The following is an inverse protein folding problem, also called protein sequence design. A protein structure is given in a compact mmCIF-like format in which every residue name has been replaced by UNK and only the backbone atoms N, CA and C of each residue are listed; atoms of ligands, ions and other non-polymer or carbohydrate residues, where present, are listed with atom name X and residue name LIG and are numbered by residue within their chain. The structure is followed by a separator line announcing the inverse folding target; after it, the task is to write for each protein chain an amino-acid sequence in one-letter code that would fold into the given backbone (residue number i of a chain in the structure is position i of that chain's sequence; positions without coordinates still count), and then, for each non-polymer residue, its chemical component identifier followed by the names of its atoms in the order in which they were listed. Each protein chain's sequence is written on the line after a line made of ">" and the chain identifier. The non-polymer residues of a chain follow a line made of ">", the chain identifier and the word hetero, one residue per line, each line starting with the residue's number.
data_IF_295844705458
#
_entry.id   IF_295844705458
#
_cell.length_a   1.000
_cell.length_b   1.000
_cell.length_c   1.000
_cell.angle_alpha   90.00
_cell.angle_beta   90.00
_cell.angle_gamma   90.00
#
_symmetry.space_group_name_H-M   'P 1'
#
loop_
_entity.id
_entity.type
_entity.pdbx_description
1 polymer ?
#
# COMPACT_ATOMS: atom_id res chain seq x y z
N UNK A 1 27.25 -38.43 -4.37
CA UNK A 1 26.38 -37.13 -3.40
C UNK A 1 25.57 -36.54 -4.65
N UNK A 2 23.97 -36.65 -4.75
CA UNK A 2 23.56 -35.81 -5.52
C UNK A 2 23.61 -34.22 -5.14
N UNK A 3 23.67 -33.67 -5.97
CA UNK A 3 23.79 -32.07 -6.50
C UNK A 3 22.39 -31.95 -6.18
N UNK A 4 22.04 -31.18 -4.54
CA UNK A 4 21.14 -30.83 -4.18
C UNK A 4 20.89 -29.35 -5.36
N UNK A 5 20.04 -29.40 -6.29
CA UNK A 5 19.65 -28.46 -7.61
C UNK A 5 18.63 -27.30 -6.62
N UNK A 6 18.88 -26.18 -6.33
CA UNK A 6 18.54 -24.75 -6.09
C UNK A 6 18.35 -23.99 -6.91
N UNK A 7 17.83 -25.16 -8.07
CA UNK A 7 17.11 -24.24 -9.58
C UNK A 7 16.33 -23.40 -9.29
N UNK A 8 15.70 -23.25 -8.12
CA UNK A 8 14.70 -22.53 -8.05
C UNK A 8 14.60 -20.96 -7.04
N UNK A 9 15.50 -21.12 -6.56
CA UNK A 9 16.29 -19.73 -5.80
C UNK A 9 16.24 -18.80 -6.66
N UNK A 10 16.36 -17.42 -6.54
CA UNK A 10 16.64 -16.55 -6.96
C UNK A 10 17.83 -16.05 -7.35
N UNK A 11 18.31 -15.39 -8.23
CA UNK A 11 19.31 -15.28 -8.71
C UNK A 11 20.54 -14.45 -7.70
N UNK A 12 19.50 -13.50 -6.83
CA UNK A 12 19.78 -12.34 -6.15
C UNK A 12 19.01 -13.03 -4.27
N UNK A 13 19.30 -14.06 -4.52
CA UNK A 13 18.95 -14.77 -3.06
C UNK A 13 20.12 -15.00 -1.58
N UNK A 14 19.43 -13.91 -0.96
CA UNK A 14 20.74 -13.68 -0.01
C UNK A 14 19.95 -14.80 1.43
N UNK A 15 20.76 -15.55 2.37
CA UNK A 15 20.15 -16.76 2.84
C UNK A 15 19.80 -15.60 4.62
N UNK A 16 20.82 -14.53 4.21
CA UNK A 16 20.90 -13.93 6.04
C UNK A 16 19.84 -12.76 5.78
N UNK A 17 19.74 -12.21 4.70
CA UNK A 17 18.61 -11.07 3.79
C UNK A 17 17.41 -11.83 3.97
N UNK A 18 16.74 -13.22 3.66
CA UNK A 18 16.00 -13.93 4.17
C UNK A 18 15.41 -14.31 5.14
N UNK A 19 16.80 -14.58 6.35
CA UNK A 19 16.53 -14.63 8.05
C UNK A 19 16.09 -13.99 8.20
N UNK A 20 16.91 -12.82 8.07
CA UNK A 20 16.50 -11.26 8.80
C UNK A 20 15.13 -10.63 8.39
N UNK A 21 14.19 -10.98 7.63
CA UNK A 21 12.93 -10.68 7.03
C UNK A 21 12.09 -11.37 7.98
N UNK A 22 12.31 -12.29 8.46
CA UNK A 22 11.24 -13.51 9.12
C UNK A 22 11.38 -13.71 10.41
N UNK A 23 11.11 -12.96 11.46
CA UNK A 23 11.19 -13.82 13.03
C UNK A 23 11.25 -15.12 13.15
N UNK A 24 10.24 -15.59 12.50
CA UNK A 24 9.84 -17.51 12.76
C UNK A 24 10.97 -18.09 12.16
N UNK A 25 11.74 -17.43 11.32
CA UNK A 25 13.35 -17.95 10.78
C UNK A 25 14.43 -17.29 11.73
N UNK A 26 14.08 -16.77 12.37
CA UNK A 26 15.62 -15.87 13.14
C UNK A 26 16.47 -16.61 14.04
N UNK A 27 15.84 -17.96 13.98
CA UNK A 27 16.58 -19.16 15.27
C UNK A 27 16.88 -20.19 14.73
N UNK A 28 17.10 -20.21 13.14
CA UNK A 28 17.73 -21.36 12.20
C UNK A 28 18.99 -20.52 11.68
N UNK A 29 20.25 -21.57 11.80
CA UNK A 29 21.47 -21.02 11.76
C UNK A 29 22.01 -21.90 10.80
N UNK A 30 21.31 -22.97 9.96
CA UNK A 30 20.90 -24.01 8.56
C UNK A 30 21.13 -23.33 6.98
N UNK A 31 22.13 -22.39 6.78
CA UNK A 31 21.85 -21.93 5.37
C UNK A 31 20.79 -22.83 4.43
N UNK A 32 21.36 -24.40 4.66
CA UNK A 32 20.55 -24.86 3.60
C UNK A 32 19.17 -24.93 3.72
N UNK A 33 19.03 -25.15 5.14
CA UNK A 33 17.67 -25.20 6.12
C UNK A 33 16.73 -24.35 5.32
N UNK A 34 17.62 -23.16 5.38
CA UNK A 34 16.88 -21.64 4.94
C UNK A 34 16.14 -21.51 3.45
N UNK A 35 17.62 -22.30 2.57
CA UNK A 35 17.50 -22.22 0.93
C UNK A 35 16.05 -23.04 0.62
N UNK A 36 15.78 -24.64 1.36
CA UNK A 36 15.22 -25.35 1.41
C UNK A 36 13.72 -24.38 1.59
N UNK A 37 13.98 -24.09 3.03
CA UNK A 37 12.51 -23.49 3.24
C UNK A 37 12.14 -22.42 2.53
N UNK A 38 12.75 -21.72 1.89
CA UNK A 38 12.23 -20.97 1.03
C UNK A 38 11.81 -21.25 -0.32
N UNK A 39 12.36 -22.25 -1.05
CA UNK A 39 11.72 -22.91 -2.16
C UNK A 39 10.68 -23.98 -2.01
N UNK A 40 10.58 -24.46 -0.64
CA UNK A 40 9.39 -25.18 -0.15
C UNK A 40 8.29 -24.53 0.07
N UNK A 41 8.26 -23.86 0.97
CA UNK A 41 7.56 -22.78 1.41
C UNK A 41 7.05 -21.38 1.51
N UNK A 42 8.24 -20.93 1.82
CA UNK A 42 8.92 -19.53 1.11
C UNK A 42 7.97 -18.71 -0.19
N UNK A 43 8.29 -19.53 -0.81
CA UNK A 43 8.20 -18.97 -2.36
C UNK A 43 6.20 -19.06 -2.76
N UNK A 44 5.69 -20.07 -2.35
CA UNK A 44 4.27 -20.46 -2.28
C UNK A 44 3.62 -19.45 -1.19
N UNK A 45 4.34 -19.11 0.01
CA UNK A 45 3.52 -18.35 0.89
C UNK A 45 3.60 -16.92 0.06
N UNK A 46 4.70 -16.49 -1.11
CA UNK A 46 4.64 -15.17 -1.94
C UNK A 46 5.93 -14.51 -0.23
N UNK A 47 6.68 -14.93 0.32
CA UNK A 47 7.70 -14.53 1.56
C UNK A 47 8.58 -13.51 0.61
N UNK A 48 8.39 -12.11 1.10
CA UNK A 48 10.19 -11.39 0.82
C UNK A 48 11.23 -12.35 1.10
N UNK A 49 12.37 -12.16 0.16
CA UNK A 49 13.43 -12.98 0.32
C UNK A 49 14.79 -11.55 0.40
N UNK A 50 14.64 -10.02 0.36
CA UNK A 50 14.88 -9.28 -0.03
C UNK A 50 13.97 -8.16 0.57
N UNK A 51 14.55 -6.64 0.38
CA UNK A 51 13.74 -5.66 0.78
C UNK A 51 13.38 -5.34 -0.69
N UNK A 52 12.21 -4.94 -1.20
CA UNK A 52 11.69 -4.22 -2.25
C UNK A 52 12.24 -3.23 -2.63
N UNK A 53 13.04 -3.18 -3.99
CA UNK A 53 13.52 -2.19 -5.05
C UNK A 53 13.57 -0.99 -4.53
N UNK A 54 12.01 -0.94 -4.80
CA UNK A 54 11.42 0.47 -4.60
C UNK A 54 11.35 0.69 -3.25
N UNK A 55 11.81 0.23 -1.68
CA UNK A 55 11.50 0.80 -0.73
C UNK A 55 12.37 1.68 -0.38
N UNK A 56 11.47 3.06 0.05
CA UNK A 56 12.59 4.07 0.45
C UNK A 56 11.84 4.49 2.50
N UNK A 57 12.71 4.01 3.00
CA UNK A 57 12.49 4.46 4.49
C UNK A 57 11.64 5.79 4.90
N UNK A 58 12.55 6.90 3.87
CA UNK A 58 11.53 7.92 4.22
C UNK A 58 10.26 7.92 4.21
N UNK A 59 9.96 7.48 2.69
CA UNK A 59 8.37 7.42 2.33
C UNK A 59 7.45 6.76 2.90
N UNK A 60 8.53 5.27 3.71
CA UNK A 60 7.57 4.59 4.46
C UNK A 60 7.39 5.23 5.50
N UNK A 61 7.70 5.65 6.43
CA UNK A 61 7.35 6.86 7.11
C UNK A 61 6.40 7.99 7.16
N UNK A 62 6.81 8.34 5.82
CA UNK A 62 5.28 9.15 5.29
C UNK A 62 4.34 8.65 5.11
N UNK A 63 4.01 7.83 5.12
CA UNK A 63 2.94 6.54 4.74
C UNK A 63 2.79 6.01 5.91
N UNK A 64 2.91 6.31 6.87
CA UNK A 64 2.97 5.66 8.01
C UNK A 64 3.31 6.30 9.24
N UNK A 65 2.92 7.30 9.54
CA UNK A 65 2.97 8.57 10.15
C UNK A 65 2.51 8.05 11.97
N UNK A 66 1.78 7.30 12.47
CA UNK A 66 2.26 6.35 13.90
C UNK A 66 3.62 5.95 14.28
N UNK A 67 4.67 5.96 13.14
CA UNK A 67 6.08 5.75 13.87
C UNK A 67 6.36 6.42 14.14
N UNK A 68 6.15 8.01 13.89
CA UNK A 68 6.50 9.15 14.38
C UNK A 68 7.87 9.30 13.64
N UNK A 69 8.90 10.43 14.29
CA UNK A 69 10.27 10.41 13.78
C UNK A 69 11.42 9.23 14.07
N UNK A 70 11.25 8.48 13.21
CA UNK A 70 12.57 7.20 13.19
C UNK A 70 13.43 7.61 12.49
N UNK A 71 14.97 7.19 12.87
CA UNK A 71 15.82 7.24 11.78
C UNK A 71 15.71 5.74 10.73
N UNK A 72 16.19 6.17 9.56
CA UNK A 72 16.29 5.21 8.51
C UNK A 72 16.71 3.62 8.56
N UNK A 73 17.63 3.59 9.88
CA UNK A 73 17.68 2.27 10.24
C UNK A 73 16.75 1.42 11.04
N UNK A 74 15.97 2.15 11.71
CA UNK A 74 15.13 2.05 12.91
C UNK A 74 13.81 1.68 11.52
N UNK A 75 13.28 2.54 10.73
CA UNK A 75 12.71 2.29 9.35
C UNK A 75 12.59 0.74 8.93
N UNK A 76 13.72 0.95 8.89
CA UNK A 76 14.08 -0.54 7.87
C UNK A 76 13.98 -1.70 8.62
N UNK A 77 14.70 -1.57 9.99
CA UNK A 77 13.94 -2.76 10.82
C UNK A 77 12.57 -2.94 11.56
N UNK A 78 12.27 -1.67 11.60
CA UNK A 78 10.77 -2.10 11.36
C UNK A 78 9.68 -2.49 10.43
N UNK A 79 10.11 -1.79 9.59
CA UNK A 79 9.47 -2.63 8.07
C UNK A 79 10.15 -4.09 7.81
N UNK A 80 11.03 -4.90 8.70
CA UNK A 80 11.17 -6.13 8.12
C UNK A 80 10.92 -6.83 9.32
N UNK A 81 10.57 -6.28 10.57
CA UNK A 81 10.20 -6.52 11.73
C UNK A 81 8.79 -7.09 12.02
N UNK A 82 7.89 -5.71 11.70
CA UNK A 82 6.29 -5.61 11.36
C UNK A 82 5.77 -5.18 10.31
N UNK A 83 6.31 -4.21 9.59
CA UNK A 83 5.96 -3.60 8.48
C UNK A 83 5.41 -4.57 7.64
N UNK A 84 6.05 -5.50 6.83
CA UNK A 84 5.66 -6.72 5.95
C UNK A 84 4.31 -7.61 7.07
N UNK A 85 4.74 -7.69 7.54
CA UNK A 85 3.37 -8.57 8.47
C UNK A 85 2.19 -7.99 9.31
N UNK A 86 2.22 -6.56 8.93
CA UNK A 86 1.12 -5.62 9.37
C UNK A 86 0.05 -5.58 7.84
N UNK A 87 0.95 -5.47 7.20
CA UNK A 87 0.86 -5.26 5.19
C UNK A 87 1.07 -3.65 5.56
N UNK A 88 2.02 -3.19 5.97
CA UNK A 88 1.71 -1.31 5.90
C UNK A 88 2.69 -1.06 4.82
N UNK A 89 1.57 -0.14 4.02
CA UNK A 89 2.05 0.80 2.90
C UNK A 89 3.46 1.25 2.66
N UNK A 90 4.17 0.67 1.70
CA UNK A 90 5.58 1.33 1.62
C UNK A 90 5.87 2.13 0.25
N UNK A 91 4.85 2.12 -0.27
CA UNK A 91 5.10 2.74 -1.90
C UNK A 91 3.65 3.87 -2.14
N UNK A 92 3.82 4.24 -2.73
CA UNK A 92 2.58 4.61 -3.61
C UNK A 92 1.76 3.19 -4.53
N UNK A 93 0.40 3.44 -4.16
CA UNK A 93 -0.23 2.41 -4.38
C UNK A 93 -0.80 2.45 -6.43
N UNK A 94 -0.06 2.11 -7.05
CA UNK A 94 -0.59 1.43 -8.21
C UNK A 94 -1.90 2.28 -9.16
N UNK A 95 -2.90 1.78 -8.20
CA UNK A 95 -3.84 2.21 -8.68
C UNK A 95 -4.29 3.54 -8.01
N UNK A 96 -3.96 4.74 -7.67
CA UNK A 96 -3.89 5.84 -7.21
C UNK A 96 -4.90 6.70 -8.27
N UNK A 97 -5.69 7.22 -8.20
CA UNK A 97 -6.51 7.81 -9.34
C UNK A 97 -6.37 8.88 -8.47
N UNK A 98 -5.08 10.02 -9.57
CA UNK A 98 -5.17 11.28 -9.57
C UNK A 98 -6.28 12.21 -9.83
N UNK A 99 -6.37 12.17 -10.77
CA UNK A 99 -7.74 13.37 -11.54
C UNK A 99 -9.30 12.81 -10.30
N UNK A 100 -9.47 11.68 -9.81
CA UNK A 100 -10.35 11.54 -8.74
C UNK A 100 -10.10 12.41 -7.16
N UNK A 101 -8.52 12.16 -6.97
CA UNK A 101 -7.88 12.95 -5.89
C UNK A 101 -8.08 15.06 -6.12
N UNK A 102 -7.70 14.59 -7.09
CA UNK A 102 -7.75 15.98 -7.82
C UNK A 102 -8.81 16.79 -7.63
N UNK A 103 -10.12 16.17 -8.32
CA UNK A 103 -11.76 16.86 -8.26
C UNK A 103 -12.30 16.65 -6.96
N UNK A 104 -11.49 15.85 -5.78
CA UNK A 104 -12.68 15.67 -4.48
C UNK A 104 -12.03 16.61 -3.92
N UNK A 105 -10.61 17.10 -3.29
CA UNK A 105 -9.95 17.22 -2.46
C UNK A 105 -9.12 18.58 -2.59
N UNK A 106 -9.02 18.90 -4.30
CA UNK A 106 -8.25 20.15 -4.95
C UNK A 106 -9.27 20.94 -5.98
N UNK A 107 -10.28 21.06 -5.94
CA UNK A 107 -11.29 21.65 -6.51
C UNK A 107 -10.94 21.63 -8.09
N UNK A 108 -10.51 20.31 -8.38
CA UNK A 108 -10.02 20.33 -10.12
C UNK A 108 -9.20 21.45 -10.60
N UNK A 109 -8.32 21.72 -9.36
CA UNK A 109 -7.16 22.76 -10.14
C UNK A 109 -5.93 22.63 -10.64
N UNK A 110 -5.76 23.30 -11.63
CA UNK A 110 -4.49 22.46 -13.03
C UNK A 110 -3.18 23.08 -12.32
N UNK A 111 -3.27 23.77 -11.55
CA UNK A 111 -1.76 23.75 -10.63
C UNK A 111 -1.57 22.35 -10.07
N UNK A 112 -1.72 21.66 -9.70
CA UNK A 112 -1.78 20.38 -9.42
C UNK A 112 -1.22 18.79 -10.09
N UNK A 113 -0.41 18.80 -10.65
CA UNK A 113 0.57 17.83 -11.38
C UNK A 113 0.23 16.71 -10.44
N UNK A 114 0.95 15.40 -10.97
CA UNK A 114 0.58 14.03 -10.03
C UNK A 114 1.41 14.68 -8.81
N UNK A 115 3.14 15.03 -9.06
CA UNK A 115 3.77 15.00 -7.93
C UNK A 115 3.19 15.96 -6.81
N UNK A 116 2.88 17.09 -6.96
CA UNK A 116 1.91 18.15 -6.22
C UNK A 116 1.26 17.05 -5.39
N UNK A 117 -0.14 16.48 -6.75
CA UNK A 117 -0.87 16.01 -6.26
C UNK A 117 -0.16 14.68 -4.81
N UNK A 118 0.56 14.12 -5.02
CA UNK A 118 1.31 12.99 -4.30
C UNK A 118 1.89 13.77 -2.72
N UNK A 119 2.46 14.72 -2.97
CA UNK A 119 3.19 15.74 -1.64
C UNK A 119 2.00 16.20 -1.03
N UNK A 120 0.91 16.87 -1.77
CA UNK A 120 -0.47 16.97 -0.62
C UNK A 120 -1.23 15.52 -0.15
N UNK A 121 -1.19 14.57 -0.19
CA UNK A 121 -1.52 13.42 -0.16
C UNK A 121 -0.73 13.00 1.32
N UNK A 122 0.59 12.92 1.34
CA UNK A 122 1.54 12.78 2.25
C UNK A 122 1.28 13.52 3.43
N UNK A 123 1.23 14.80 2.90
CA UNK A 123 1.05 16.19 3.58
C UNK A 123 -0.19 16.20 4.91
N UNK A 124 -1.34 15.55 4.31
CA UNK A 124 -2.73 16.17 4.59
C UNK A 124 -3.83 14.72 4.52
N UNK A 125 -3.52 14.44 3.17
CA UNK A 125 -4.51 13.24 3.12
C UNK A 125 -4.43 12.07 3.96
N UNK A 126 -3.47 11.34 3.95
CA UNK A 126 -3.20 10.12 5.27
C UNK A 126 -3.52 10.52 6.60
N UNK A 127 -3.33 11.55 6.98
CA UNK A 127 -3.92 12.62 8.28
C UNK A 127 -5.28 12.33 8.37
N UNK A 128 -6.12 13.38 7.38
CA UNK A 128 -7.43 13.57 6.76
C UNK A 128 -8.13 12.08 6.48
N UNK A 129 -7.38 11.29 6.67
CA UNK A 129 -7.88 9.67 5.91
C UNK A 129 -8.65 9.53 4.13
N UNK A 130 -7.95 10.75 3.30
CA UNK A 130 -8.72 11.01 2.42
C UNK A 130 -8.46 9.51 1.28
N UNK A 131 -9.54 9.18 0.57
CA UNK A 131 -9.75 8.50 -0.54
C UNK A 131 -8.49 8.46 -1.95
N UNK A 132 -8.07 7.64 -2.13
CA UNK A 132 -6.88 7.70 -3.38
C UNK A 132 -7.99 7.22 -4.40
N UNK A 133 -9.10 6.64 -4.45
CA UNK A 133 -9.92 6.10 -5.82
C UNK A 133 -11.28 5.93 -4.82
N UNK A 134 -12.04 5.64 -5.91
CA UNK A 134 -14.21 5.49 -5.92
C UNK A 134 -13.96 3.50 -5.70
N UNK A 135 -14.53 3.33 -4.85
CA UNK A 135 -14.87 1.83 -4.79
C UNK A 135 -15.16 1.43 -6.38
N UNK A 136 -14.47 0.02 -6.72
CA UNK A 136 -14.56 -0.18 -8.04
C UNK A 136 -16.43 -0.67 -8.46
N UNK A 137 -17.38 -1.05 -7.29
CA UNK A 137 -18.95 -1.28 -7.74
C UNK A 137 -19.60 0.15 -7.62
N UNK A 138 -18.81 1.18 -7.28
CA UNK A 138 -19.51 2.92 -7.28
C UNK A 138 -20.09 2.78 -8.45
N UNK A 139 -21.00 3.13 -9.25
CA UNK A 139 -22.11 3.43 -9.95
C UNK A 139 -22.80 4.78 -9.56
N UNK A 140 -22.24 6.05 -9.85
CA UNK A 140 -22.93 7.33 -9.57
C UNK A 140 -24.33 7.75 -9.87
N UNK A 141 -24.84 7.07 -11.47
CA UNK A 141 -26.27 6.50 -11.82
C UNK A 141 -27.12 6.21 -10.91
N UNK A 142 -26.29 4.86 -9.94
CA UNK A 142 -27.32 3.87 -9.40
C UNK A 142 -27.55 4.75 -8.15
N UNK A 143 -26.30 5.16 -7.76
CA UNK A 143 -26.45 5.88 -6.46
C UNK A 143 -27.67 6.81 -6.46
N UNK A 144 -27.66 7.88 -7.31
CA UNK A 144 -28.17 8.81 -7.84
C UNK A 144 -29.85 8.83 -7.74
N UNK A 145 -30.43 7.31 -8.59
CA UNK A 145 -31.41 6.76 -8.65
C UNK A 145 -31.52 6.08 -7.50
N UNK A 146 -31.23 5.65 -6.48
CA UNK A 146 -30.99 5.43 -4.93
C UNK A 146 -31.90 6.24 -4.20
N UNK A 147 -30.89 7.62 -4.16
CA UNK A 147 -31.17 8.41 -3.59
C UNK A 147 -31.93 9.88 -4.21
N UNK A 148 -33.25 9.70 -4.21
CA UNK A 148 -33.95 11.06 -4.92
C UNK A 148 -33.37 12.60 -4.75
N UNK A 149 -32.85 12.37 -3.77
CA UNK A 149 -32.27 14.32 -3.22
C UNK A 149 -31.47 14.86 -3.67
N UNK A 150 -30.57 13.78 -4.28
CA UNK A 150 -29.28 13.83 -5.53
C UNK A 150 -29.53 13.97 -6.46
N UNK A 151 -30.92 14.40 -7.04
CA UNK A 151 -31.68 14.11 -8.03
C UNK A 151 -31.19 15.62 -9.30
N UNK A 152 -30.94 16.44 -8.83
CA UNK A 152 -30.63 17.54 -9.15
C UNK A 152 -29.01 17.79 -9.07
N UNK A 153 -28.41 17.15 -8.71
CA UNK A 153 -26.44 17.38 -8.63
C UNK A 153 -26.20 16.69 -9.49
N UNK A 154 -25.00 17.31 -10.22
CA UNK A 154 -23.91 16.74 -11.17
C UNK A 154 -23.24 15.44 -10.96
N UNK A 155 -22.74 15.09 -11.93
CA UNK A 155 -21.48 13.77 -11.37
C UNK A 155 -20.52 13.93 -10.42
N UNK A 156 -19.70 15.11 -10.50
CA UNK A 156 -18.98 15.43 -9.91
C UNK A 156 -18.91 15.87 -8.45
N UNK A 157 -20.28 16.46 -8.30
CA UNK A 157 -21.12 17.23 -6.82
C UNK A 157 -21.71 15.51 -6.12
N UNK A 158 -22.10 14.56 -7.18
CA UNK A 158 -22.36 13.38 -6.79
C UNK A 158 -21.49 12.27 -6.12
N UNK A 159 -19.71 12.15 -6.48
CA UNK A 159 -18.96 11.66 -5.96
C UNK A 159 -18.08 12.33 -4.75
N UNK A 160 -18.48 13.96 -4.70
CA UNK A 160 -18.06 14.85 -3.71
C UNK A 160 -18.80 14.29 -2.21
N UNK A 161 -20.42 14.60 -2.79
CA UNK A 161 -21.50 13.74 -1.87
C UNK A 161 -20.72 12.62 -0.69
N UNK A 162 -20.82 11.51 -2.03
CA UNK A 162 -20.61 10.36 -1.89
C UNK A 162 -19.42 10.16 -0.84
N UNK A 163 -17.98 10.65 -1.16
CA UNK A 163 -16.85 10.35 -0.71
C UNK A 163 -16.90 10.91 1.14
N UNK A 164 -17.57 12.35 1.04
CA UNK A 164 -18.00 12.97 2.19
C UNK A 164 -18.68 12.09 3.79
N UNK A 165 -19.97 11.74 2.90
CA UNK A 165 -21.31 11.92 3.55
C UNK A 165 -21.66 10.54 3.16
N UNK A 166 -21.93 10.31 1.86
CA UNK A 166 -23.15 9.05 1.84
C UNK A 166 -22.25 8.10 1.32
N UNK A 167 -20.83 7.32 1.23
CA UNK A 167 -20.21 6.07 1.75
C UNK A 167 -20.91 5.35 3.28
N UNK A 168 -21.17 6.39 3.97
CA UNK A 168 -21.58 5.79 5.76
C UNK A 168 -23.05 6.09 5.99
N UNK A 169 -23.97 6.81 4.97
CA UNK A 169 -25.14 7.09 5.64
C UNK A 169 -26.47 6.48 4.40
N UNK A 170 -25.69 5.97 3.12
CA UNK A 170 -26.32 6.18 1.98
C UNK A 170 -26.32 4.89 1.61
N UNK A 171 -27.41 4.32 0.75
CA UNK A 171 -27.10 3.03 -0.07
C UNK A 171 -26.43 3.72 -1.63
N UNK A 172 -25.66 2.71 -2.10
CA UNK A 172 -24.89 2.87 -3.39
C UNK A 172 -24.89 1.42 -4.35
N UNK A 173 -25.15 0.02 -3.60
CA UNK A 173 -25.28 -0.82 -4.00
C UNK A 173 -26.91 -1.27 -4.58
#
# INVERSE_FOLDING_TARGET
>A
KKNKSYDNLPNDFNVHTYRSLHPDLIYYDNDEYLMKHYIEVGSKENRLYKLPDDFDPILYNKLNPDLGKLPNNKLIEHFKSFGIKENRIYKFLDDYDYDFYKLVYLNNNDNYNNEKIKKHYLENGIIKKHWIKLPEDFDFKIYKKLNQDLEKLNETEIIKQFVKVGHKTRIYK
#
